data_IF_176019929465
#
_entry.id   IF_176019929465
#
_cell.length_a   1.000
_cell.length_b   1.000
_cell.length_c   1.000
_cell.angle_alpha   90.00
_cell.angle_beta   90.00
_cell.angle_gamma   90.00
#
_symmetry.space_group_name_H-M   'P 1'
#
loop_
_entity.id
_entity.type
_entity.pdbx_description
1 polymer ?
#
# COMPACT_ATOMS: atom_id res chain seq x y z
N UNK A 1 8.66 -7.52 -35.99
CA UNK A 1 8.77 -6.33 -36.13
C UNK A 1 8.13 -6.35 -34.51
N UNK A 2 8.78 -6.27 -32.94
CA UNK A 2 8.03 -5.84 -31.88
C UNK A 2 7.48 -4.24 -32.11
N UNK A 3 6.33 -3.95 -31.48
CA UNK A 3 5.84 -3.27 -30.80
C UNK A 3 5.91 -2.38 -29.08
N UNK A 4 6.66 -1.50 -29.14
CA UNK A 4 7.48 -1.69 -27.58
C UNK A 4 6.48 -0.27 -27.17
N UNK A 5 5.58 -1.02 -26.33
CA UNK A 5 4.29 -0.43 -25.74
C UNK A 5 4.27 -1.28 -24.65
N UNK A 6 5.21 -1.02 -23.80
CA UNK A 6 5.26 -1.19 -22.11
C UNK A 6 4.27 -0.92 -21.54
N UNK A 7 3.10 -1.17 -20.90
CA UNK A 7 1.86 -0.46 -20.60
C UNK A 7 2.51 0.39 -19.32
N UNK A 8 3.02 1.22 -19.32
CA UNK A 8 2.80 2.27 -18.45
C UNK A 8 1.70 2.81 -17.91
N UNK A 9 0.99 1.75 -17.29
CA UNK A 9 -0.33 1.48 -16.55
C UNK A 9 -0.16 2.55 -15.45
N UNK A 10 -0.51 3.86 -15.30
CA UNK A 10 -0.13 4.38 -14.22
C UNK A 10 -1.25 3.80 -13.47
N UNK A 11 -0.85 2.61 -12.17
CA UNK A 11 -1.28 2.12 -12.10
C UNK A 11 -2.42 3.26 -10.98
N UNK A 12 -3.59 2.98 -10.63
CA UNK A 12 -4.48 4.20 -10.01
C UNK A 12 -4.98 3.69 -9.06
N UNK A 13 -5.29 3.75 -7.43
CA UNK A 13 -5.85 3.29 -6.86
C UNK A 13 -5.62 3.06 -5.26
N UNK A 14 -6.56 2.87 -4.39
CA UNK A 14 -6.02 3.10 -2.77
C UNK A 14 -4.72 2.76 -2.52
N UNK A 15 -3.47 3.57 -1.71
CA UNK A 15 -2.73 3.27 -1.06
C UNK A 15 -2.36 2.12 -0.95
N UNK A 16 -3.01 1.67 -0.06
CA UNK A 16 -3.13 0.43 1.06
C UNK A 16 -3.29 -0.97 -0.09
N UNK A 17 -3.68 -0.77 -0.97
CA UNK A 17 -3.93 -2.00 -2.71
C UNK A 17 -2.37 -2.21 -2.82
N UNK A 18 -1.80 -0.59 -3.28
CA UNK A 18 -0.72 -0.59 -4.16
C UNK A 18 0.21 -1.04 -3.00
N UNK A 19 0.65 -0.81 -2.16
CA UNK A 19 1.64 -1.35 -1.06
C UNK A 19 1.75 -2.65 -0.48
N UNK A 20 0.07 -3.53 -0.61
CA UNK A 20 -0.31 -5.50 -0.89
C UNK A 20 0.31 -5.08 -1.83
N UNK A 21 0.07 -4.69 -2.95
CA UNK A 21 -0.13 -5.56 -4.63
C UNK A 21 1.62 -5.86 -4.58
N UNK A 22 2.63 -4.84 -4.39
CA UNK A 22 3.88 -4.28 -4.33
C UNK A 22 4.95 -5.30 -3.37
N UNK A 23 4.42 -5.23 -2.42
CA UNK A 23 4.46 -6.60 -1.22
C UNK A 23 4.22 -7.83 -1.90
N UNK A 24 3.74 -8.11 -2.74
CA UNK A 24 3.23 -9.57 -3.47
C UNK A 24 2.46 -10.34 -2.49
N UNK A 25 1.69 -9.51 -1.52
CA UNK A 25 0.83 -10.06 -0.46
C UNK A 25 -0.84 -10.30 -0.28
N UNK A 26 -1.12 -11.28 0.10
CA UNK A 26 -2.67 -11.35 -0.15
C UNK A 26 -2.97 -10.25 1.05
N UNK A 27 -4.53 -9.34 0.91
CA UNK A 27 -5.03 -9.09 1.84
C UNK A 27 -5.16 -9.45 3.59
N UNK A 28 -5.28 -10.88 3.97
CA UNK A 28 -4.83 -11.45 4.96
C UNK A 28 -3.59 -11.25 5.61
N UNK A 29 -2.83 -11.76 4.90
CA UNK A 29 -1.29 -11.69 5.76
C UNK A 29 -0.83 -10.30 5.30
N UNK A 30 -1.33 -8.97 4.66
CA UNK A 30 -0.62 -7.69 4.85
C UNK A 30 -1.19 -7.06 6.45
N UNK A 31 -2.93 -7.56 6.42
CA UNK A 31 -3.71 -6.98 7.74
C UNK A 31 -2.89 -8.04 9.16
N UNK A 32 -2.17 -8.36 8.81
CA UNK A 32 -1.39 -9.70 9.45
C UNK A 32 -0.57 -9.05 10.01
N UNK A 33 0.58 -8.83 9.43
CA UNK A 33 1.83 -7.45 9.37
C UNK A 33 1.95 -6.62 9.95
N UNK A 34 0.85 -5.86 9.46
CA UNK A 34 0.16 -4.44 10.30
C UNK A 34 -0.94 -4.56 11.70
N UNK A 35 -1.11 -5.84 12.07
CA UNK A 35 -1.66 -6.09 12.88
C UNK A 35 -2.93 -5.69 13.36
N UNK A 36 -4.10 -5.60 12.01
CA UNK A 36 -5.36 -5.37 12.14
C UNK A 36 -6.05 -6.50 11.93
N UNK A 37 -7.56 -6.61 11.00
CA UNK A 37 -8.20 -6.91 10.34
C UNK A 37 -8.40 -6.77 8.86
N UNK A 38 -8.36 -8.21 8.28
CA UNK A 38 -8.59 -8.37 6.61
C UNK A 38 -9.61 -7.33 5.80
N UNK A 39 -10.61 -7.50 7.45
CA UNK A 39 -11.74 -6.44 6.92
C UNK A 39 -11.11 -5.21 6.64
N UNK A 40 -10.78 -4.60 7.56
CA UNK A 40 -9.91 -3.52 7.76
C UNK A 40 -9.58 -3.37 6.07
N UNK A 41 -8.35 -3.17 6.23
CA UNK A 41 -7.72 -3.50 4.72
C UNK A 41 -8.65 -3.48 4.22
N UNK A 42 -9.79 -4.82 3.41
CA UNK A 42 -10.57 -4.84 2.50
C UNK A 42 -11.21 -3.24 2.06
N UNK A 43 -11.73 -2.67 3.11
CA UNK A 43 -12.37 -1.15 3.44
C UNK A 43 -11.86 -0.21 2.74
N UNK A 44 -10.32 -0.37 2.78
CA UNK A 44 -9.62 0.63 2.93
C UNK A 44 -9.20 0.66 0.98
N UNK A 45 -8.91 -0.36 1.04
CA UNK A 45 -8.76 -0.94 -0.62
C UNK A 45 -9.75 -0.54 -1.40
N UNK A 46 -11.17 -0.31 -0.69
CA UNK A 46 -12.35 -0.52 -1.23
C UNK A 46 -12.97 1.76 -1.67
N UNK A 47 -11.69 2.39 -1.27
CA UNK A 47 -11.92 3.56 -0.87
C UNK A 47 -12.41 4.18 0.38
N UNK A 48 -13.08 3.34 1.98
CA UNK A 48 -13.87 3.65 2.38
C UNK A 48 -12.54 4.11 3.44
N UNK A 49 -12.48 5.64 4.52
CA UNK A 49 -11.51 5.90 5.29
C UNK A 49 -11.86 5.04 6.31
N UNK A 50 -10.28 4.80 6.75
CA UNK A 50 -9.79 4.13 8.50
C UNK A 50 -9.20 4.78 9.01
N UNK A 51 -9.27 4.74 10.28
CA UNK A 51 -8.44 5.12 11.13
C UNK A 51 -7.18 4.14 11.27
N UNK A 52 -6.03 4.34 11.63
CA UNK A 52 -5.35 3.26 12.30
C UNK A 52 -5.00 3.93 13.35
N UNK A 53 -4.69 3.05 14.83
CA UNK A 53 -3.92 2.54 15.79
C UNK A 53 -2.44 2.96 15.62
N UNK A 54 -2.30 4.01 16.74
CA UNK A 54 -0.30 3.73 17.04
C UNK A 54 0.02 3.00 16.58
N UNK A 55 -0.27 1.36 17.42
CA UNK A 55 0.41 0.35 16.99
C UNK A 55 0.62 -0.50 15.38
N UNK A 56 -0.53 -0.26 15.14
CA UNK A 56 -0.57 -0.59 13.23
C UNK A 56 0.27 0.28 12.38
N UNK A 57 -0.03 1.96 13.13
CA UNK A 57 1.05 2.93 12.24
C UNK A 57 2.62 2.44 12.24
N UNK A 58 2.69 2.30 13.61
CA UNK A 58 4.33 1.66 13.50
C UNK A 58 4.77 0.50 12.79
N UNK A 59 3.97 -0.82 12.91
CA UNK A 59 4.11 -1.71 12.08
C UNK A 59 3.63 -1.69 10.36
N UNK A 60 3.27 -0.91 9.94
CA UNK A 60 3.28 -0.24 8.85
C UNK A 60 4.42 0.33 8.47
N UNK A 61 5.21 1.16 9.02
CA UNK A 61 6.31 2.07 9.45
C UNK A 61 7.75 1.25 9.12
N UNK A 62 7.49 0.24 9.81
CA UNK A 62 8.28 -0.73 9.80
C UNK A 62 8.41 -1.34 8.80
N UNK A 63 7.32 -2.50 8.26
CA UNK A 63 7.13 -2.62 7.17
C UNK A 63 7.54 -2.50 5.94
N UNK A 64 7.37 -0.75 6.03
CA UNK A 64 7.81 0.28 4.92
C UNK A 64 9.11 0.06 4.95
N UNK A 65 10.24 0.26 5.79
CA UNK A 65 11.39 -0.12 6.23
C UNK A 65 12.22 -0.92 5.76
N UNK A 66 11.45 -1.96 6.09
CA UNK A 66 11.84 -3.50 5.79
C UNK A 66 12.01 -3.80 4.13
N UNK A 67 11.03 -3.26 3.45
CA UNK A 67 10.55 -3.46 1.84
C UNK A 67 11.34 -2.63 1.11
N UNK A 68 11.06 -1.20 1.46
CA UNK A 68 11.61 -0.12 0.16
C UNK A 68 12.36 1.02 0.85
N UNK A 69 12.58 0.76 2.26
CA UNK A 69 13.73 1.42 2.71
C UNK A 69 13.20 2.80 3.01
N UNK A 70 11.88 3.18 3.22
CA UNK A 70 10.98 4.09 3.37
C UNK A 70 10.30 4.32 4.91
N UNK A 71 10.06 5.74 5.37
CA UNK A 71 9.23 5.86 6.36
C UNK A 71 7.56 5.90 5.93
N UNK A 72 6.26 6.18 6.74
CA UNK A 72 5.54 6.11 6.45
C UNK A 72 5.27 7.99 6.30
N UNK A 73 6.33 8.65 6.19
CA UNK A 73 6.04 10.49 5.81
C UNK A 73 6.21 9.84 4.44
N UNK A 74 6.81 8.90 3.74
CA UNK A 74 7.03 8.79 1.90
C UNK A 74 5.67 8.25 1.67
N UNK A 75 4.84 7.87 2.38
CA UNK A 75 3.42 7.77 1.21
C UNK A 75 2.59 9.20 1.21
N UNK A 76 1.54 9.02 0.05
CA UNK A 76 0.82 10.39 -0.15
C UNK A 76 -0.22 10.28 1.01
N UNK A 77 -0.14 11.93 1.09
CA UNK A 77 -1.39 12.80 1.64
C UNK A 77 -2.65 11.51 1.61
N UNK A 78 -2.88 12.12 -0.32
CA UNK A 78 -3.79 11.36 -0.59
C UNK A 78 -3.84 9.87 -0.85
N UNK A 79 -4.99 9.49 -0.10
CA UNK A 79 -4.73 7.95 -0.01
C UNK A 79 -5.23 7.30 -0.45
N UNK A 80 -6.01 7.98 -1.64
CA UNK A 80 -7.13 7.24 -3.11
C UNK A 80 -6.28 7.75 -4.27
N UNK A 81 -5.55 8.38 -4.13
CA UNK A 81 -4.01 8.08 -5.57
C UNK A 81 -3.43 7.53 -5.29
N UNK A 82 -3.34 6.28 -4.94
CA UNK A 82 -2.08 5.22 -4.41
C UNK A 82 -0.50 5.37 -5.82
N UNK A 83 -0.30 6.65 -5.95
CA UNK A 83 0.81 7.20 -6.56
C UNK A 83 1.56 7.12 -5.39
N UNK A 84 2.86 5.81 -5.77
CA UNK A 84 3.54 5.67 -4.28
C UNK A 84 4.98 5.98 -5.19
N UNK A 85 5.66 7.46 -5.00
CA UNK A 85 6.21 7.71 -5.57
C UNK A 85 8.28 6.73 -5.12
N UNK A 86 8.09 6.19 -4.47
CA UNK A 86 9.47 5.20 -4.32
C UNK A 86 9.15 3.79 -4.66
N UNK A 87 8.21 3.50 -5.22
CA UNK A 87 7.90 1.78 -5.87
C UNK A 87 8.35 2.33 -7.60
N UNK A 88 9.29 2.32 -8.01
CA UNK A 88 10.01 2.26 -9.53
C UNK A 88 9.69 1.03 -10.09
#
# INVERSE_FOLDING_TARGET
>A
MLDPNGSNEQITGPVMKRLREALGLSQERFARLIGCSAKKISRSESGSEITFTIPEIKNLDLLLKEHFGVDIHALPDDTQNGDLPFLH
#
